data_IF_867306480845
#
_entry.id   IF_867306480845
#
_cell.length_a   1.000
_cell.length_b   1.000
_cell.length_c   1.000
_cell.angle_alpha   90.00
_cell.angle_beta   90.00
_cell.angle_gamma   90.00
#
_symmetry.space_group_name_H-M   'P 1'
#
loop_
_entity.id
_entity.type
_entity.pdbx_description
1 polymer ?
#
# COMPACT_ATOMS: atom_id res chain seq x y z
N UNK A 1 -41.21 -35.66 14.08
CA UNK A 1 -39.46 -34.47 14.73
C UNK A 1 -40.48 -33.30 16.10
N UNK A 2 -41.29 -33.31 16.16
CA UNK A 2 -41.27 -32.33 17.25
C UNK A 2 -41.16 -33.15 18.52
N UNK A 3 -41.49 -34.21 18.78
CA UNK A 3 -41.38 -35.17 19.92
C UNK A 3 -39.96 -35.59 20.39
N UNK A 4 -39.09 -35.48 19.41
CA UNK A 4 -38.00 -35.71 19.90
C UNK A 4 -37.32 -34.77 20.51
N UNK A 5 -37.46 -33.75 19.44
CA UNK A 5 -36.67 -31.75 19.67
C UNK A 5 -37.25 -31.86 21.42
N UNK A 6 -38.59 -31.96 22.11
CA UNK A 6 -39.45 -31.90 23.22
C UNK A 6 -38.62 -32.80 24.31
N UNK A 7 -38.19 -34.30 24.08
CA UNK A 7 -37.86 -35.07 25.06
C UNK A 7 -36.09 -34.40 25.15
N UNK A 8 -35.51 -34.43 24.01
CA UNK A 8 -34.00 -33.54 24.11
C UNK A 8 -33.63 -32.73 25.17
N UNK A 9 -35.00 -31.61 25.41
CA UNK A 9 -35.41 -30.00 25.69
C UNK A 9 -35.43 -30.19 26.98
N UNK A 10 -36.39 -31.31 27.02
CA UNK A 10 -36.51 -31.72 29.04
C UNK A 10 -35.43 -32.29 29.37
N UNK A 11 -34.41 -33.24 29.02
CA UNK A 11 -33.40 -34.03 29.53
C UNK A 11 -32.17 -33.09 29.77
N UNK A 12 -32.49 -31.95 28.73
CA UNK A 12 -31.24 -30.86 29.14
C UNK A 12 -31.87 -29.70 30.25
N UNK A 13 -33.20 -29.66 30.75
CA UNK A 13 -33.35 -29.02 31.88
C UNK A 13 -33.08 -29.52 33.11
N UNK A 14 -31.36 -30.53 33.62
CA UNK A 14 -30.91 -31.26 33.94
C UNK A 14 -30.96 -29.98 35.50
N UNK A 15 -31.01 -28.28 35.57
CA UNK A 15 -30.99 -28.08 36.84
C UNK A 15 -32.14 -27.91 37.51
N UNK A 16 -33.36 -28.00 36.93
CA UNK A 16 -34.42 -27.46 38.11
C UNK A 16 -34.50 -29.03 38.90
N UNK A 17 -34.49 -30.24 37.82
CA UNK A 17 -34.58 -31.20 38.61
C UNK A 17 -33.57 -32.02 39.52
N UNK A 18 -32.35 -31.40 39.88
CA UNK A 18 -31.24 -31.89 40.63
C UNK A 18 -31.37 -31.21 41.83
N UNK A 19 -31.76 -29.67 41.31
CA UNK A 19 -32.45 -29.39 42.89
C UNK A 19 -33.70 -29.42 43.23
N UNK A 20 -34.69 -30.17 43.01
CA UNK A 20 -36.06 -30.67 43.31
C UNK A 20 -35.65 -31.85 44.02
N UNK A 21 -34.34 -32.53 43.44
CA UNK A 21 -34.14 -33.76 44.16
C UNK A 21 -33.43 -33.52 45.40
N UNK A 22 -32.62 -32.38 45.17
CA UNK A 22 -31.73 -32.14 46.84
C UNK A 22 -32.81 -31.21 47.60
N UNK A 23 -34.06 -30.67 47.37
CA UNK A 23 -34.76 -30.51 48.12
C UNK A 23 -35.65 -31.54 48.73
N UNK A 24 -36.04 -32.35 47.95
CA UNK A 24 -36.79 -33.45 48.45
C UNK A 24 -35.59 -34.06 49.44
N UNK A 25 -34.70 -34.44 49.22
CA UNK A 25 -33.59 -35.21 50.27
C UNK A 25 -33.61 -34.19 51.75
N UNK A 26 -33.13 -32.92 51.60
CA UNK A 26 -33.11 -32.06 52.49
C UNK A 26 -34.34 -32.20 53.32
N UNK A 27 -35.89 -32.15 53.05
CA UNK A 27 -36.92 -32.21 53.84
C UNK A 27 -36.60 -33.26 54.14
N UNK A 28 -36.56 -34.65 53.64
CA UNK A 28 -36.45 -36.14 54.52
C UNK A 28 -35.39 -36.25 55.54
N UNK A 29 -34.07 -35.49 55.53
CA UNK A 29 -32.92 -35.18 56.33
C UNK A 29 -34.09 -34.44 57.60
N UNK A 30 -34.47 -33.20 57.91
CA UNK A 30 -35.07 -32.56 58.53
C UNK A 30 -35.87 -32.96 58.89
N UNK A 31 -36.65 -34.12 58.54
CA UNK A 31 -37.53 -35.31 58.76
C UNK A 31 -37.61 -35.74 59.97
N UNK A 32 -35.90 -36.69 60.02
CA UNK A 32 -35.69 -37.77 60.60
C UNK A 32 -34.96 -36.79 61.87
N UNK A 33 -34.75 -35.69 61.47
CA UNK A 33 -33.92 -35.07 62.80
C UNK A 33 -34.85 -34.42 63.71
N UNK A 34 -36.05 -33.75 63.16
CA UNK A 34 -37.42 -33.90 64.06
C UNK A 34 -37.91 -34.79 64.44
N UNK A 35 -37.82 -36.02 64.60
CA UNK A 35 -37.70 -37.68 64.74
C UNK A 35 -36.67 -37.96 65.79
N UNK A 36 -35.75 -38.37 65.19
CA UNK A 36 -34.38 -38.96 66.12
C UNK A 36 -33.42 -38.33 67.15
N UNK A 37 -33.78 -36.73 66.88
CA UNK A 37 -33.00 -35.82 67.61
C UNK A 37 -32.11 -35.68 66.69
N UNK A 38 -30.69 -34.52 67.22
CA UNK A 38 -29.87 -34.40 67.47
C UNK A 38 -28.69 -35.22 67.18
N UNK A 39 -28.62 -36.11 66.14
CA UNK A 39 -27.66 -37.15 65.58
C UNK A 39 -26.41 -36.25 65.19
N UNK A 40 -24.62 -36.38 65.38
CA UNK A 40 -23.89 -35.62 64.57
C UNK A 40 -23.84 -36.01 62.76
N UNK A 41 -24.51 -37.23 62.80
CA UNK A 41 -24.03 -38.00 61.23
C UNK A 41 -25.34 -37.45 60.35
N UNK A 42 -26.57 -36.94 61.12
CA UNK A 42 -27.52 -36.27 60.21
C UNK A 42 -27.41 -34.95 60.25
N UNK A 43 -26.69 -34.05 61.04
CA UNK A 43 -25.89 -32.82 60.75
C UNK A 43 -25.15 -32.77 59.88
N UNK A 44 -24.07 -33.64 59.40
CA UNK A 44 -23.13 -34.05 58.28
C UNK A 44 -23.36 -34.11 57.08
N UNK A 45 -24.88 -34.86 56.80
CA UNK A 45 -25.23 -35.05 56.18
C UNK A 45 -26.83 -33.71 55.73
N UNK A 46 -27.22 -33.11 56.53
CA UNK A 46 -27.68 -32.01 56.20
C UNK A 46 -27.17 -31.01 55.73
N UNK A 47 -25.55 -30.82 56.25
CA UNK A 47 -24.88 -29.53 55.63
C UNK A 47 -24.36 -29.84 54.28
N UNK A 48 -23.97 -30.97 54.22
CA UNK A 48 -23.45 -31.46 52.81
C UNK A 48 -24.97 -31.39 51.49
N UNK A 49 -25.97 -31.77 51.87
CA UNK A 49 -27.36 -31.43 51.05
C UNK A 49 -27.58 -29.81 50.65
N UNK A 50 -27.52 -29.22 51.86
CA UNK A 50 -27.51 -27.86 51.50
C UNK A 50 -26.04 -27.17 50.95
N UNK A 51 -24.96 -27.49 51.23
CA UNK A 51 -23.81 -27.33 50.07
C UNK A 51 -24.24 -27.23 49.01
N UNK A 52 -24.59 -28.88 48.51
CA UNK A 52 -25.18 -29.59 46.92
C UNK A 52 -25.88 -28.27 46.42
N UNK A 53 -27.52 -27.86 47.40
CA UNK A 53 -28.35 -26.94 47.11
C UNK A 53 -27.56 -26.14 46.22
N UNK A 54 -26.74 -25.37 47.67
CA UNK A 54 -26.66 -23.80 47.20
C UNK A 54 -26.12 -23.60 45.83
N UNK A 55 -24.97 -25.01 45.51
CA UNK A 55 -23.69 -24.70 44.36
C UNK A 55 -24.97 -24.74 43.09
N UNK A 56 -26.23 -25.92 43.37
CA UNK A 56 -27.28 -26.39 42.23
C UNK A 56 -27.60 -24.71 41.61
N UNK A 57 -28.07 -23.85 42.55
CA UNK A 57 -29.15 -23.10 42.34
C UNK A 57 -28.08 -21.77 41.77
N UNK A 58 -26.72 -22.08 42.33
CA UNK A 58 -26.17 -20.59 41.76
C UNK A 58 -25.58 -20.98 40.46
N UNK A 59 -25.34 -22.32 40.08
CA UNK A 59 -24.90 -22.76 38.70
C UNK A 59 -26.54 -22.36 37.58
N UNK A 60 -27.65 -22.60 38.07
CA UNK A 60 -28.28 -22.12 37.54
C UNK A 60 -29.34 -20.76 37.03
N UNK A 61 -28.94 -20.09 38.38
CA UNK A 61 -28.55 -18.63 38.21
C UNK A 61 -27.50 -17.63 37.16
N UNK A 62 -26.40 -18.66 37.67
CA UNK A 62 -25.96 -17.66 36.15
C UNK A 62 -26.14 -18.23 35.14
N UNK A 63 -26.61 -19.22 34.84
CA UNK A 63 -27.25 -19.94 33.45
C UNK A 63 -28.38 -19.33 32.61
N UNK A 64 -29.22 -18.24 33.52
CA UNK A 64 -30.19 -17.51 33.48
C UNK A 64 -29.85 -16.29 33.38
N UNK A 65 -28.43 -15.81 34.14
CA UNK A 65 -27.79 -14.24 33.72
C UNK A 65 -27.33 -14.26 32.44
N UNK A 66 -26.70 -15.28 32.02
CA UNK A 66 -26.10 -15.54 31.09
C UNK A 66 -26.91 -15.39 29.53
N UNK A 67 -28.26 -16.41 29.85
CA UNK A 67 -28.84 -16.70 28.69
C UNK A 67 -29.72 -14.98 28.44
N UNK A 68 -30.28 -14.41 29.51
CA UNK A 68 -31.06 -13.04 29.40
C UNK A 68 -29.61 -12.24 29.05
N UNK A 69 -28.86 -11.91 29.39
CA UNK A 69 -28.26 -10.70 29.27
C UNK A 69 -28.26 -9.44 29.78
N UNK A 70 -29.10 -9.49 30.39
CA UNK A 70 -29.46 -8.38 31.11
C UNK A 70 -27.86 -7.98 31.94
N UNK A 71 -27.64 -6.71 32.14
CA UNK A 71 -26.59 -6.24 32.96
C UNK A 71 -26.60 -5.87 34.49
N UNK A 72 -27.98 -5.22 34.94
CA UNK A 72 -27.98 -5.11 36.37
C UNK A 72 -29.32 -5.56 36.76
N UNK A 73 -29.02 -6.03 38.18
CA UNK A 73 -29.57 -6.42 39.60
C UNK A 73 -30.49 -5.45 39.90
N UNK A 74 -31.84 -5.42 39.36
CA UNK A 74 -32.99 -3.84 39.43
C UNK A 74 -33.72 -3.88 40.80
N UNK A 75 -34.38 -5.72 41.15
CA UNK A 75 -34.96 -6.37 41.91
C UNK A 75 -34.00 -7.25 42.50
N UNK A 76 -33.91 -7.21 43.53
CA UNK A 76 -32.91 -8.32 44.98
C UNK A 76 -34.21 -9.49 45.33
N UNK A 77 -34.30 -10.25 44.52
CA UNK A 77 -34.49 -11.45 44.60
C UNK A 77 -34.19 -12.56 43.59
N UNK A 78 -33.92 -13.96 44.15
CA UNK A 78 -33.60 -15.07 43.39
C UNK A 78 -34.37 -15.41 42.62
N UNK A 79 -33.99 -15.71 41.25
CA UNK A 79 -34.66 -15.92 40.30
C UNK A 79 -35.78 -15.45 40.07
N UNK A 80 -35.69 -13.80 39.31
CA UNK A 80 -36.96 -13.23 38.98
C UNK A 80 -37.72 -13.58 38.11
N UNK A 81 -38.92 -14.02 37.77
CA UNK A 81 -39.92 -14.04 36.47
C UNK A 81 -39.31 -13.40 35.27
N UNK A 82 -38.47 -11.88 35.64
CA UNK A 82 -38.07 -11.08 34.33
C UNK A 82 -37.48 -11.79 33.67
N UNK A 83 -35.76 -12.39 34.56
CA UNK A 83 -35.09 -13.75 33.78
C UNK A 83 -35.53 -14.27 32.68
N UNK A 84 -36.81 -15.26 33.56
CA UNK A 84 -36.89 -16.34 32.26
C UNK A 84 -37.97 -15.88 31.41
N UNK A 85 -38.87 -14.23 31.58
CA UNK A 85 -39.55 -13.66 30.74
C UNK A 85 -38.69 -13.29 29.37
N UNK A 86 -37.57 -12.28 29.78
CA UNK A 86 -36.33 -12.00 28.94
C UNK A 86 -35.66 -12.92 28.05
N UNK A 87 -35.22 -14.28 28.57
CA UNK A 87 -34.58 -15.08 28.16
C UNK A 87 -35.73 -16.02 27.15
N UNK A 88 -36.55 -16.35 27.48
CA UNK A 88 -37.86 -16.96 26.73
C UNK A 88 -38.71 -16.01 25.82
N UNK A 89 -38.25 -14.68 25.78
CA UNK A 89 -39.04 -13.71 24.82
C UNK A 89 -37.52 -14.28 23.82
N UNK A 90 -36.58 -13.89 24.61
CA UNK A 90 -35.08 -13.88 23.51
C UNK A 90 -35.17 -15.05 22.89
N UNK A 91 -35.59 -16.62 22.98
CA UNK A 91 -35.32 -17.75 22.60
C UNK A 91 -36.56 -17.74 21.71
N UNK A 92 -38.20 -17.00 21.82
CA UNK A 92 -39.05 -17.05 20.71
C UNK A 92 -38.34 -15.96 19.35
N UNK A 93 -37.33 -15.08 19.81
CA UNK A 93 -37.67 -13.76 18.47
C UNK A 93 -36.11 -15.08 17.77
N UNK A 94 -34.82 -15.28 18.43
CA UNK A 94 -34.10 -16.32 17.89
C UNK A 94 -34.66 -17.87 17.19
N UNK A 95 -35.79 -18.05 17.81
CA UNK A 95 -36.45 -19.30 17.04
C UNK A 95 -36.31 -19.23 15.39
N UNK A 96 -35.65 -19.49 15.08
CA UNK A 96 -35.82 -19.66 13.53
C UNK A 96 -36.80 -20.79 13.13
N UNK A 97 -38.21 -20.74 13.41
CA UNK A 97 -38.82 -21.63 13.19
C UNK A 97 -39.05 -22.45 11.95
N UNK A 98 -39.04 -21.31 10.54
CA UNK A 98 -39.10 -21.48 8.98
C UNK A 98 -38.86 -20.22 8.70
N UNK A 99 -38.12 -20.52 7.31
CA UNK A 99 -37.15 -19.46 6.53
C UNK A 99 -38.45 -18.81 5.59
N UNK A 100 -39.26 -18.29 5.10
CA UNK A 100 -40.23 -18.21 4.30
C UNK A 100 -39.82 -16.72 3.86
N UNK A 101 -39.15 -16.57 2.93
CA UNK A 101 -39.45 -15.24 2.39
C UNK A 101 -40.88 -15.35 1.04
N UNK A 102 -41.95 -14.55 1.84
CA UNK A 102 -42.85 -14.17 1.23
C UNK A 102 -43.14 -12.47 0.63
N UNK A 103 -41.91 -12.08 1.16
CA UNK A 103 -41.80 -10.33 0.96
C UNK A 103 -41.17 -9.91 -0.21
N UNK A 104 -40.05 -10.94 -0.88
CA UNK A 104 -39.40 -10.59 -1.73
C UNK A 104 -38.82 -11.46 -3.00
N UNK A 105 -40.05 -12.84 -3.07
CA UNK A 105 -40.50 -13.11 -4.22
C UNK A 105 -39.22 -14.49 -4.43
N UNK A 106 -37.74 -13.93 -3.61
CA UNK A 106 -36.49 -15.02 -4.13
C UNK A 106 -36.72 -16.47 -3.28
N UNK A 107 -36.39 -17.45 -4.54
CA UNK A 107 -35.96 -18.53 -3.34
C UNK A 107 -35.25 -19.12 -3.21
N UNK A 108 -34.52 -19.72 -2.23
CA UNK A 108 -33.38 -19.89 -1.72
C UNK A 108 -33.23 -21.46 -2.66
N UNK A 109 -32.36 -21.13 -3.09
CA UNK A 109 -31.43 -22.52 -3.80
C UNK A 109 -30.08 -23.12 -3.21
N UNK A 110 -30.68 -24.05 -2.50
CA UNK A 110 -30.74 -25.00 -1.51
C UNK A 110 -29.08 -25.85 -2.19
N UNK A 111 -29.33 -26.10 -3.39
CA UNK A 111 -28.06 -26.41 -4.19
C UNK A 111 -26.80 -25.88 -4.24
N UNK A 112 -26.95 -24.42 -4.07
CA UNK A 112 -26.16 -23.56 -3.90
C UNK A 112 -25.49 -22.58 -2.61
N UNK A 113 -26.20 -23.56 -1.46
CA UNK A 113 -26.53 -22.81 -0.21
C UNK A 113 -25.69 -23.68 0.84
N UNK A 114 -24.60 -23.65 1.64
CA UNK A 114 -23.99 -24.32 2.24
C UNK A 114 -24.16 -24.21 3.60
N UNK A 115 -24.11 -24.74 4.68
CA UNK A 115 -24.01 -24.29 6.09
C UNK A 115 -22.01 -23.99 6.36
N UNK A 116 -21.97 -23.56 7.52
CA UNK A 116 -20.20 -23.88 8.28
C UNK A 116 -20.11 -23.36 9.11
N UNK A 117 -19.55 -24.29 9.98
CA UNK A 117 -19.50 -24.38 11.54
C UNK A 117 -18.22 -23.08 11.75
N UNK A 118 -18.30 -21.86 12.43
CA UNK A 118 -17.52 -20.82 12.54
C UNK A 118 -16.78 -21.11 14.04
N UNK A 119 -17.50 -21.73 14.89
CA UNK A 119 -16.81 -22.09 16.22
C UNK A 119 -15.96 -23.18 16.61
N UNK A 120 -15.34 -23.36 17.24
CA UNK A 120 -14.84 -24.95 17.63
C UNK A 120 -15.53 -24.91 18.91
N UNK A 121 -16.33 -24.08 19.40
CA UNK A 121 -16.82 -24.59 20.55
C UNK A 121 -18.03 -25.27 20.91
N UNK A 122 -18.86 -25.60 19.47
CA UNK A 122 -19.81 -26.20 18.97
C UNK A 122 -19.71 -27.93 18.86
N UNK A 123 -19.64 -28.29 19.78
CA UNK A 123 -19.74 -30.08 19.48
C UNK A 123 -21.17 -30.74 18.56
N UNK A 124 -20.02 -31.67 17.94
CA UNK A 124 -20.82 -32.20 16.49
C UNK A 124 -21.89 -32.72 16.91
N UNK A 125 -21.98 -33.09 18.35
CA UNK A 125 -23.47 -33.89 18.42
C UNK A 125 -24.46 -32.70 18.60
N UNK A 126 -24.62 -31.27 18.52
CA UNK A 126 -25.32 -30.00 18.74
C UNK A 126 -26.31 -30.11 17.62
N UNK A 127 -27.03 -30.31 16.91
CA UNK A 127 -27.58 -30.16 15.34
C UNK A 127 -26.88 -30.31 14.14
N UNK A 128 -27.34 -31.42 13.18
CA UNK A 128 -26.86 -31.65 12.04
C UNK A 128 -27.71 -30.97 10.95
N UNK A 129 -27.25 -29.38 11.38
CA UNK A 129 -27.77 -27.87 10.83
C UNK A 129 -28.06 -28.21 9.45
N UNK A 130 -27.16 -29.24 8.37
CA UNK A 130 -27.11 -29.51 7.17
C UNK A 130 -28.32 -29.81 7.05
N UNK A 131 -29.06 -31.00 7.52
CA UNK A 131 -29.77 -31.84 7.28
C UNK A 131 -30.77 -31.32 7.14
N UNK A 132 -30.85 -30.36 8.46
CA UNK A 132 -32.31 -29.16 8.61
C UNK A 132 -32.58 -28.46 7.40
N UNK A 133 -31.52 -27.78 6.56
CA UNK A 133 -31.81 -27.10 5.81
C UNK A 133 -31.54 -27.49 4.45
N UNK A 134 -31.30 -28.98 4.60
CA UNK A 134 -31.33 -29.42 3.29
C UNK A 134 -29.81 -29.29 2.39
N UNK A 135 -28.76 -28.63 3.03
CA UNK A 135 -27.46 -27.93 2.39
C UNK A 135 -26.42 -29.15 2.97
N UNK A 136 -25.70 -28.59 1.99
CA UNK A 136 -23.75 -29.00 1.93
C UNK A 136 -23.39 -28.38 3.30
N UNK A 137 -22.52 -29.21 4.04
CA UNK A 137 -21.95 -28.31 5.15
C UNK A 137 -20.35 -28.47 4.68
N UNK A 138 -20.33 -27.47 4.61
CA UNK A 138 -18.50 -26.72 4.59
C UNK A 138 -18.03 -26.08 5.24
N UNK A 139 -16.43 -26.55 5.53
CA UNK A 139 -15.50 -25.95 6.35
C UNK A 139 -14.97 -24.36 5.80
N UNK A 140 -14.68 -23.68 6.63
CA UNK A 140 -13.53 -22.53 6.43
C UNK A 140 -12.09 -22.71 5.97
N UNK A 141 -11.62 -21.96 5.13
CA UNK A 141 -12.21 -20.86 4.09
C UNK A 141 -13.12 -21.65 2.85
N UNK A 142 -13.95 -20.76 2.53
CA UNK A 142 -15.08 -20.93 1.56
C UNK A 142 -15.08 -19.21 0.64
N UNK A 143 -15.08 -19.59 -0.66
CA UNK A 143 -15.46 -18.19 -1.69
C UNK A 143 -17.11 -17.98 -1.53
N UNK A 144 -17.29 -16.53 -1.38
CA UNK A 144 -18.56 -15.73 -1.43
C UNK A 144 -18.32 -14.66 -1.75
N UNK A 145 -19.66 -14.88 -3.07
CA UNK A 145 -19.55 -13.49 -4.24
C UNK A 145 -18.15 -13.31 -4.58
N UNK A 146 -16.93 -14.43 -4.70
CA UNK A 146 -15.61 -13.93 -5.05
C UNK A 146 -14.66 -13.38 -4.18
N UNK A 147 -14.58 -13.51 -3.12
CA UNK A 147 -13.99 -13.45 -1.67
C UNK A 147 -13.55 -14.51 -0.79
N UNK A 148 -12.62 -14.96 -0.18
CA UNK A 148 -12.46 -15.98 0.93
C UNK A 148 -13.46 -15.74 2.22
N UNK A 149 -14.21 -15.89 2.52
CA UNK A 149 -14.87 -16.18 3.61
C UNK A 149 -13.60 -16.95 4.52
N UNK A 150 -13.16 -16.45 5.86
CA UNK A 150 -12.33 -16.95 6.74
C UNK A 150 -11.04 -16.87 6.10
N UNK A 151 -10.29 -17.74 7.57
CA UNK A 151 -8.63 -17.60 7.11
C UNK A 151 -7.67 -16.35 7.49
N UNK A 152 -6.41 -16.56 7.74
CA UNK A 152 -5.67 -15.56 8.28
C UNK A 152 -5.80 -14.33 6.78
N UNK A 153 -6.00 -13.25 7.08
CA UNK A 153 -6.25 -12.01 5.94
C UNK A 153 -4.28 -11.69 5.40
N UNK A 154 -3.73 -12.43 5.69
CA UNK A 154 -2.17 -11.40 5.51
C UNK A 154 -2.00 -13.08 4.96
N UNK A 155 -2.47 -14.59 4.77
CA UNK A 155 -1.75 -15.41 4.19
C UNK A 155 -1.62 -15.06 3.05
N UNK A 156 -1.02 -15.59 1.88
CA UNK A 156 -0.73 -15.88 0.89
C UNK A 156 -1.62 -16.74 0.10
N UNK A 157 -2.23 -17.52 1.02
CA UNK A 157 -3.61 -18.82 0.54
C UNK A 157 -4.84 -17.74 -0.13
N UNK A 158 -5.02 -16.74 0.91
CA UNK A 158 -6.16 -15.62 1.07
C UNK A 158 -6.08 -15.06 -0.63
N UNK A 159 -5.15 -14.71 -0.56
CA UNK A 159 -5.21 -14.10 -2.26
C UNK A 159 -4.65 -14.68 -2.81
N UNK A 160 -4.51 -16.20 -3.20
CA UNK A 160 -4.19 -16.96 -3.95
C UNK A 160 -5.71 -16.36 -5.39
N UNK A 161 -6.52 -16.40 -5.11
CA UNK A 161 -7.77 -16.18 -5.99
C UNK A 161 -7.89 -15.04 -6.33
N UNK A 162 -7.41 -14.11 -5.91
CA UNK A 162 -6.89 -12.75 -6.55
C UNK A 162 -6.00 -12.95 -7.60
N UNK A 163 -5.09 -13.33 -7.29
CA UNK A 163 -3.30 -13.59 -7.83
C UNK A 163 -3.99 -14.12 -9.34
N UNK A 164 -4.49 -15.06 -9.19
CA UNK A 164 -4.88 -16.19 -10.32
C UNK A 164 -5.69 -15.30 -11.16
N UNK A 165 -7.09 -14.46 -10.69
CA UNK A 165 -7.74 -13.96 -11.64
C UNK A 165 -7.00 -12.93 -12.39
N UNK A 166 -5.94 -12.36 -11.71
CA UNK A 166 -5.38 -11.44 -12.44
C UNK A 166 -4.04 -11.49 -13.56
N UNK A 167 -3.84 -12.77 -13.19
CA UNK A 167 -3.20 -13.74 -13.94
C UNK A 167 -4.03 -13.82 -15.14
N UNK A 168 -5.04 -14.34 -15.39
CA UNK A 168 -6.33 -14.40 -15.95
C UNK A 168 -6.27 -13.80 -17.19
N UNK A 169 -6.46 -12.56 -16.46
CA UNK A 169 -6.99 -11.50 -17.23
C UNK A 169 -5.70 -10.93 -18.12
N UNK A 170 -4.44 -10.98 -17.50
CA UNK A 170 -3.73 -10.58 -18.12
C UNK A 170 -2.87 -11.43 -18.82
N UNK A 171 -3.37 -12.76 -19.10
CA UNK A 171 -2.77 -14.07 -19.59
C UNK A 171 -1.38 -12.80 -20.85
N UNK A 172 -0.44 -14.19 -20.85
CA UNK A 172 1.01 -13.39 -21.93
C UNK A 172 0.13 -13.33 -23.30
N UNK A 173 -0.88 -14.30 -23.89
CA UNK A 173 -0.95 -14.65 -25.21
C UNK A 173 -1.68 -13.02 -25.49
N UNK A 174 -2.46 -12.38 -24.88
CA UNK A 174 -3.57 -11.48 -25.03
C UNK A 174 -2.30 -10.03 -25.20
N UNK A 175 -0.96 -10.58 -24.81
CA UNK A 175 -0.25 -9.09 -24.88
C UNK A 175 -0.16 -8.86 -26.44
N UNK A 176 -0.07 -10.15 -27.28
CA UNK A 176 0.58 -10.44 -28.65
C UNK A 176 -0.28 -9.40 -29.63
N UNK A 177 -1.07 -9.05 -28.76
CA UNK A 177 -2.85 -8.61 -29.91
C UNK A 177 -3.39 -7.38 -29.54
N UNK A 178 -2.28 -6.63 -28.77
CA UNK A 178 -2.18 -5.25 -28.21
C UNK A 178 -1.12 -4.12 -28.03
N UNK A 179 -1.55 -3.30 -28.76
CA UNK A 179 -0.36 -2.35 -28.79
C UNK A 179 0.20 -1.52 -27.20
N UNK A 180 1.22 -0.91 -26.78
CA UNK A 180 1.65 -0.32 -25.62
C UNK A 180 -0.31 -0.01 -24.69
N UNK A 181 -0.36 1.07 -25.26
CA UNK A 181 -1.65 2.11 -25.21
C UNK A 181 -2.72 0.59 -24.61
N UNK A 182 -3.32 -0.06 -25.19
CA UNK A 182 -3.97 -0.87 -25.72
C UNK A 182 -3.53 -2.20 -24.24
N UNK A 183 -2.95 -2.39 -23.86
CA UNK A 183 -1.85 -2.95 -22.54
C UNK A 183 -2.22 -2.08 -21.61
N UNK A 184 -2.23 -0.99 -21.93
CA UNK A 184 -2.26 0.51 -20.65
C UNK A 184 -3.34 -0.13 -20.18
N UNK A 185 -4.45 0.58 -21.28
CA UNK A 185 -6.10 0.59 -20.68
C UNK A 185 -6.61 -0.90 -20.19
N UNK A 186 -6.10 -2.28 -20.64
CA UNK A 186 -6.30 -3.45 -20.12
C UNK A 186 -5.89 -3.35 -18.43
N UNK A 187 -4.44 -2.89 -17.95
CA UNK A 187 -4.28 -3.07 -17.19
C UNK A 187 -5.13 -2.09 -16.03
N UNK A 188 -5.43 -0.87 -16.88
CA UNK A 188 -6.26 0.16 -15.84
C UNK A 188 -7.75 -0.25 -15.45
N UNK A 189 -8.33 -1.00 -16.52
CA UNK A 189 -9.59 -1.07 -16.55
C UNK A 189 -9.60 -2.89 -15.49
N UNK A 190 -8.73 -3.14 -15.59
CA UNK A 190 -8.73 -4.98 -14.71
C UNK A 190 -8.47 -3.96 -13.20
N UNK A 191 -7.54 -3.03 -12.97
CA UNK A 191 -7.37 -2.10 -11.88
C UNK A 191 -8.19 -1.62 -10.88
N UNK A 192 -9.22 -1.06 -12.08
CA UNK A 192 -10.49 -0.51 -11.02
C UNK A 192 -11.63 -1.42 -10.87
N UNK A 193 -11.61 -2.98 -11.10
CA UNK A 193 -12.68 -3.68 -10.76
C UNK A 193 -11.83 -4.62 -9.66
N UNK A 194 -11.04 -5.59 -9.97
CA UNK A 194 -10.81 -6.71 -9.30
C UNK A 194 -10.52 -6.77 -7.97
N UNK A 195 -9.11 -5.43 -7.77
CA UNK A 195 -8.34 -4.95 -6.70
C UNK A 195 -9.33 -4.42 -5.77
N UNK A 196 -9.73 -3.45 -6.31
CA UNK A 196 -10.25 -2.48 -5.83
C UNK A 196 -11.77 -2.88 -4.74
N UNK A 197 -12.23 -4.28 -5.13
CA UNK A 197 -13.24 -4.98 -4.46
C UNK A 197 -12.59 -5.63 -3.65
N UNK A 198 -11.36 -6.16 -3.73
CA UNK A 198 -10.90 -7.06 -2.22
C UNK A 198 -10.10 -5.67 -1.03
N UNK A 199 -9.88 -4.56 -2.15
CA UNK A 199 -9.17 -3.44 -0.92
C UNK A 199 -9.97 -2.49 -0.11
N UNK A 200 -11.58 -2.78 -0.59
CA UNK A 200 -12.66 -2.22 0.41
C UNK A 200 -13.01 -3.23 1.44
N UNK A 201 -12.45 -4.31 0.59
CA UNK A 201 -13.10 -5.57 2.41
C UNK A 201 -11.69 -5.85 3.46
N UNK A 202 -10.52 -5.59 2.61
CA UNK A 202 -9.28 -6.38 3.36
C UNK A 202 -7.92 -5.20 2.68
N UNK A 203 -7.28 -4.94 4.02
CA UNK A 203 -5.49 -4.56 3.81
C UNK A 203 -5.17 -5.64 2.69
N UNK A 204 -4.50 -5.15 1.98
CA UNK A 204 -3.44 -5.92 0.80
C UNK A 204 -2.10 -6.19 1.60
N UNK A 205 -1.86 -7.22 1.76
CA UNK A 205 -0.02 -7.41 1.98
C UNK A 205 0.94 -6.91 1.13
N UNK A 206 1.91 -6.27 1.54
CA UNK A 206 2.94 -5.77 0.67
C UNK A 206 3.59 -6.55 -0.40
N UNK A 207 3.78 -7.65 0.16
CA UNK A 207 4.25 -9.11 -0.87
C UNK A 207 2.92 -9.22 -2.24
N UNK A 208 1.65 -9.60 -1.82
CA UNK A 208 0.69 -9.75 -2.63
C UNK A 208 1.07 -8.29 -3.88
N UNK A 209 0.72 -7.17 -2.85
CA UNK A 209 0.92 -5.70 -3.78
C UNK A 209 2.51 -5.48 -5.18
N UNK A 210 3.61 -6.24 -4.41
CA UNK A 210 4.57 -6.45 -5.36
C UNK A 210 4.64 -7.76 -6.48
N UNK A 211 3.85 -8.59 -5.62
CA UNK A 211 3.57 -9.68 -7.16
C UNK A 211 2.28 -9.12 -8.10
N UNK A 212 1.45 -8.31 -8.16
CA UNK A 212 0.35 -7.59 -8.57
C UNK A 212 1.02 -6.53 -9.62
N UNK A 213 2.21 -5.70 -9.66
CA UNK A 213 3.13 -5.03 -9.88
C UNK A 213 3.95 -5.65 -10.62
N UNK A 214 4.30 -6.78 -10.34
CA UNK A 214 5.44 -7.56 -10.94
C UNK A 214 5.14 -8.26 -12.73
N UNK A 215 3.20 -8.43 -12.44
CA UNK A 215 2.40 -9.10 -13.35
C UNK A 215 2.02 -8.10 -14.07
N UNK A 216 1.88 -6.93 -13.64
CA UNK A 216 0.91 -5.56 -14.94
C UNK A 216 2.52 -5.43 -15.56
N UNK A 217 3.76 -5.09 -15.01
CA UNK A 217 4.97 -4.66 -15.35
C UNK A 217 5.36 -5.71 -16.46
N UNK A 218 5.26 -6.90 -16.58
CA UNK A 218 5.30 -8.19 -16.95
C UNK A 218 4.54 -7.92 -18.53
N UNK A 219 3.36 -7.67 -18.21
CA UNK A 219 2.54 -7.56 -19.11
C UNK A 219 2.33 -5.92 -20.04
N UNK A 220 2.82 -5.20 -19.01
CA UNK A 220 3.30 -3.82 -19.91
C UNK A 220 4.05 -3.88 -20.94
N UNK A 221 5.44 -4.16 -20.52
CA UNK A 221 6.82 -4.79 -21.09
C UNK A 221 7.37 -5.17 -21.66
N UNK A 222 7.28 -6.86 -21.43
CA UNK A 222 7.69 -7.83 -22.04
C UNK A 222 7.75 -8.01 -23.49
N UNK A 223 8.26 -8.71 -24.41
CA UNK A 223 7.65 -8.89 -25.44
C UNK A 223 6.77 -10.45 -26.17
N UNK A 224 6.27 -10.99 -27.08
CA UNK A 224 5.55 -11.85 -26.94
C UNK A 224 6.13 -13.58 -26.30
N UNK A 225 5.43 -14.84 -26.49
CA UNK A 225 5.74 -15.79 -25.32
C UNK A 225 6.65 -16.35 -25.29
N UNK A 226 7.80 -15.71 -25.47
CA UNK A 226 9.11 -16.71 -25.50
C UNK A 226 10.34 -15.61 -25.37
N UNK A 227 10.05 -13.90 -25.68
CA UNK A 227 11.76 -13.19 -25.14
C UNK A 227 10.82 -12.68 -23.95
N UNK A 228 11.98 -12.76 -22.79
CA UNK A 228 11.75 -11.87 -22.08
C UNK A 228 12.77 -10.59 -22.51
N UNK A 229 12.23 -9.40 -22.47
CA UNK A 229 12.80 -7.89 -22.40
C UNK A 229 13.14 -7.79 -21.05
N UNK A 230 14.63 -8.01 -20.72
CA UNK A 230 14.65 -7.17 -19.27
C UNK A 230 13.62 -5.83 -18.64
N UNK A 231 13.40 -5.83 -17.73
CA UNK A 231 11.95 -4.81 -17.39
C UNK A 231 13.16 -3.49 -16.79
N UNK A 232 12.85 -2.67 -17.48
CA UNK A 232 13.38 -1.52 -16.69
C UNK A 232 13.54 -1.37 -15.81
N UNK A 233 15.07 -1.45 -15.01
CA UNK A 233 15.42 -1.81 -13.93
C UNK A 233 15.59 -0.54 -13.28
N UNK A 234 14.79 -0.15 -11.69
CA UNK A 234 14.80 0.92 -11.20
C UNK A 234 16.12 2.01 -11.80
N UNK A 235 15.73 3.35 -12.11
CA UNK A 235 16.69 4.11 -12.72
C UNK A 235 17.80 4.35 -11.39
N UNK A 236 17.93 4.66 -10.70
CA UNK A 236 18.82 4.41 -9.33
C UNK A 236 19.69 3.49 -9.42
N UNK A 237 19.38 2.40 -10.13
CA UNK A 237 20.37 1.10 -10.27
C UNK A 237 21.34 1.17 -11.54
N UNK A 238 20.66 1.68 -12.21
CA UNK A 238 21.92 1.36 -13.81
C UNK A 238 22.48 3.06 -13.98
N UNK A 239 23.54 3.09 -13.62
CA UNK A 239 24.22 4.35 -13.18
C UNK A 239 24.95 4.36 -14.52
N UNK A 240 24.85 3.75 -15.64
CA UNK A 240 25.30 3.69 -16.71
C UNK A 240 24.49 4.65 -17.72
N UNK A 241 23.26 3.58 -17.57
CA UNK A 241 21.91 4.65 -18.57
C UNK A 241 21.85 5.71 -18.19
N UNK A 242 21.73 6.11 -16.53
CA UNK A 242 21.40 7.40 -16.01
C UNK A 242 22.59 8.60 -16.67
N UNK A 243 24.14 7.76 -16.52
CA UNK A 243 24.86 8.77 -17.19
C UNK A 243 24.77 9.02 -18.74
N UNK A 244 23.99 8.32 -19.38
CA UNK A 244 23.79 8.45 -20.90
C UNK A 244 22.68 9.71 -20.81
N UNK A 245 21.42 9.14 -20.37
CA UNK A 245 20.37 10.17 -20.09
C UNK A 245 20.56 11.29 -19.63
N UNK A 246 21.45 11.99 -19.00
CA UNK A 246 21.98 13.25 -18.53
C UNK A 246 22.65 13.73 -19.70
N UNK A 247 23.63 12.83 -20.18
CA UNK A 247 24.42 13.71 -21.87
C UNK A 247 23.27 13.85 -22.68
N UNK A 248 22.24 12.60 -22.96
CA UNK A 248 21.52 13.08 -24.01
C UNK A 248 20.55 14.34 -23.65
N UNK A 249 20.10 14.44 -22.18
CA UNK A 249 19.60 15.39 -22.48
C UNK A 249 20.03 16.83 -22.70
N UNK A 250 21.42 16.61 -22.27
CA UNK A 250 22.32 18.13 -22.80
C UNK A 250 22.61 18.48 -23.96
N UNK A 251 22.46 17.14 -24.97
CA UNK A 251 23.00 16.99 -26.22
C UNK A 251 21.71 17.39 -27.68
N UNK A 252 21.05 16.63 -26.84
CA UNK A 252 19.75 16.48 -27.87
C UNK A 252 18.43 17.03 -27.85
N UNK A 253 18.57 18.42 -28.61
CA UNK A 253 18.24 19.65 -28.80
C UNK A 253 16.91 19.23 -28.99
N UNK A 254 15.45 19.65 -28.11
CA UNK A 254 14.06 19.96 -28.56
C UNK A 254 13.59 18.42 -28.93
N UNK A 255 14.10 17.62 -28.45
CA UNK A 255 13.27 15.75 -28.62
C UNK A 255 11.55 15.88 -27.93
N UNK A 256 11.15 15.48 -27.86
CA UNK A 256 9.54 15.15 -27.60
C UNK A 256 9.84 14.84 -25.94
N UNK A 257 10.75 14.32 -25.60
CA UNK A 257 10.94 13.64 -24.18
C UNK A 257 11.87 15.00 -23.31
N UNK A 258 12.77 15.34 -23.95
CA UNK A 258 13.33 16.78 -23.37
C UNK A 258 11.87 17.57 -23.35
N UNK A 259 11.03 18.28 -23.82
CA UNK A 259 9.90 19.12 -24.34
C UNK A 259 9.20 18.54 -22.62
N UNK A 260 8.66 17.23 -22.97
CA UNK A 260 7.97 16.69 -21.82
C UNK A 260 8.58 17.30 -20.13
N UNK A 261 9.95 16.90 -20.21
CA UNK A 261 10.47 17.09 -19.55
C UNK A 261 10.56 18.65 -18.64
N UNK A 262 10.63 18.85 -19.02
CA UNK A 262 11.13 20.42 -19.42
C UNK A 262 9.64 21.62 -18.46
N UNK A 263 8.72 20.91 -19.60
CA UNK A 263 7.31 21.46 -19.59
C UNK A 263 6.72 20.55 -18.06
N UNK A 264 6.78 19.42 -17.80
CA UNK A 264 6.43 19.17 -16.41
C UNK A 264 7.03 19.57 -15.19
N UNK A 265 8.65 19.97 -15.27
CA UNK A 265 9.11 19.93 -14.30
C UNK A 265 9.70 21.67 -14.28
N UNK A 266 9.52 22.58 -14.88
CA UNK A 266 9.12 23.82 -15.05
C UNK A 266 10.58 24.37 -15.38
N UNK A 267 11.14 23.39 -15.92
CA UNK A 267 12.86 23.43 -16.34
C UNK A 267 12.85 24.71 -17.76
N UNK A 268 13.74 25.81 -17.87
CA UNK A 268 14.11 26.68 -19.08
C UNK A 268 14.47 25.19 -20.32
N UNK A 269 13.90 25.58 -21.62
CA UNK A 269 14.68 25.15 -22.58
C UNK A 269 15.53 25.05 -22.75
N UNK A 270 16.75 24.14 -22.69
CA UNK A 270 18.27 24.30 -23.67
C UNK A 270 18.90 24.98 -22.49
N UNK A 271 18.68 24.99 -20.96
CA UNK A 271 19.60 24.59 -19.87
C UNK A 271 19.93 23.50 -19.47
N UNK A 272 22.02 23.68 -19.61
CA UNK A 272 22.50 22.86 -19.03
C UNK A 272 22.20 22.09 -17.21
N UNK A 273 22.50 21.73 -17.23
CA UNK A 273 22.47 21.10 -15.78
C UNK A 273 24.12 21.25 -15.21
N UNK A 274 24.05 22.24 -15.13
CA UNK A 274 25.89 22.63 -14.29
C UNK A 274 25.38 24.21 -14.30
N UNK A 275 24.50 25.27 -14.25
CA UNK A 275 24.89 26.71 -13.97
C UNK A 275 24.20 26.26 -11.99
N UNK A 276 25.61 26.33 -11.50
CA UNK A 276 25.68 27.19 -9.96
C UNK A 276 24.02 27.21 -9.33
N UNK A 277 23.98 27.19 -8.23
CA UNK A 277 23.32 27.65 -7.43
C UNK A 277 21.62 28.23 -8.13
N UNK A 278 20.76 27.78 -8.88
CA UNK A 278 19.79 27.83 -9.11
C UNK A 278 18.90 26.58 -8.15
N UNK A 279 17.91 27.32 -7.38
CA UNK A 279 17.12 26.43 -6.86
C UNK A 279 15.75 26.18 -7.28
N UNK A 280 16.49 25.79 -9.13
CA UNK A 280 15.24 25.33 -10.02
C UNK A 280 14.90 23.66 -9.38
N UNK A 281 13.49 23.68 -9.45
CA UNK A 281 12.76 22.25 -9.21
C UNK A 281 12.74 21.41 -10.32
N UNK A 282 14.02 20.81 -10.47
CA UNK A 282 14.13 19.85 -11.33
C UNK A 282 13.17 18.62 -10.57
N UNK A 283 13.53 17.72 -11.39
CA UNK A 283 12.25 17.12 -10.80
C UNK A 283 13.61 15.57 -9.86
N UNK A 284 12.13 15.52 -8.96
CA UNK A 284 13.07 14.69 -8.02
C UNK A 284 14.17 13.90 -8.06
N UNK A 285 13.61 12.97 -8.85
CA UNK A 285 14.12 11.81 -9.62
C UNK A 285 15.65 12.55 -10.01
N UNK A 286 15.64 13.59 -11.27
CA UNK A 286 16.76 13.83 -11.81
C UNK A 286 17.76 14.47 -10.40
N UNK A 287 17.45 16.02 -9.44
CA UNK A 287 18.00 16.00 -8.65
C UNK A 287 18.45 14.54 -7.65
N UNK A 288 18.08 13.68 -7.17
CA UNK A 288 18.36 12.73 -6.47
C UNK A 288 19.21 11.49 -7.37
N UNK A 289 19.39 11.88 -8.39
CA UNK A 289 20.25 11.37 -9.97
C UNK A 289 21.33 11.38 -10.17
N UNK A 290 21.64 13.15 -10.19
CA UNK A 290 22.45 13.95 -10.25
C UNK A 290 23.23 14.03 -9.07
N UNK A 291 22.67 14.41 -7.77
CA UNK A 291 23.14 14.75 -6.25
C UNK A 291 23.62 12.85 -5.72
N UNK A 292 22.73 11.44 -6.50
CA UNK A 292 23.42 10.56 -6.35
C UNK A 292 24.79 10.23 -7.09
N UNK A 293 24.80 10.80 -8.00
CA UNK A 293 26.47 10.44 -9.31
C UNK A 293 27.27 11.16 -8.27
N UNK A 294 26.62 12.16 -7.59
CA UNK A 294 28.33 13.37 -6.77
C UNK A 294 28.13 13.31 -5.49
N UNK A 295 26.64 12.56 -4.89
CA UNK A 295 27.33 12.21 -3.47
C UNK A 295 27.71 11.39 -2.66
N UNK A 296 26.84 9.82 -3.88
CA UNK A 296 27.94 8.42 -3.25
C UNK A 296 29.54 8.45 -3.65
N UNK A 297 30.09 8.43 -2.55
CA UNK A 297 31.57 8.74 -2.63
C UNK A 297 32.62 7.26 -3.37
N UNK A 298 31.79 7.24 -4.49
CA UNK A 298 32.75 5.94 -5.17
C UNK A 298 32.88 6.16 -6.82
N UNK A 299 33.61 6.41 -7.30
CA UNK A 299 33.79 5.93 -9.33
C UNK A 299 33.35 6.82 -9.99
N UNK A 300 31.43 7.19 -9.91
CA UNK A 300 31.21 8.04 -10.83
C UNK A 300 31.67 9.18 -11.31
N UNK A 301 31.99 9.77 -10.14
CA UNK A 301 32.73 11.22 -10.06
C UNK A 301 34.11 11.37 -10.78
N UNK A 302 34.53 9.63 -10.66
CA UNK A 302 36.12 9.72 -11.74
C UNK A 302 35.41 9.75 -13.00
N UNK A 303 34.12 8.54 -13.50
CA UNK A 303 34.01 9.06 -14.73
C UNK A 303 33.30 9.78 -15.39
N UNK A 304 32.82 10.71 -14.75
CA UNK A 304 32.06 11.73 -15.66
C UNK A 304 33.23 13.58 -14.79
N UNK A 305 33.81 13.10 -13.84
CA UNK A 305 34.50 14.28 -13.53
C UNK A 305 36.27 14.54 -14.31
N UNK A 306 36.79 13.22 -14.66
CA UNK A 306 37.98 12.88 -15.43
C UNK A 306 37.63 12.96 -17.21
N UNK A 307 36.46 12.67 -17.66
CA UNK A 307 35.78 12.25 -18.78
C UNK A 307 34.76 13.31 -19.73
N UNK A 308 34.28 14.23 -18.45
CA UNK A 308 33.21 14.85 -18.99
C UNK A 308 33.48 16.41 -19.04
N UNK A 309 34.18 16.93 -20.53
CA UNK A 309 34.78 18.11 -20.53
C UNK A 309 33.28 18.95 -21.00
N UNK A 310 32.88 19.93 -20.54
CA UNK A 310 31.73 21.25 -21.23
C UNK A 310 32.95 21.82 -22.04
N UNK A 311 32.52 21.63 -23.54
CA UNK A 311 33.61 22.15 -24.55
C UNK A 311 31.99 23.26 -24.77
N UNK A 312 32.76 24.51 -25.00
CA UNK A 312 31.69 25.82 -25.22
C UNK A 312 31.28 24.99 -27.01
N UNK A 313 30.03 25.23 -27.30
CA UNK A 313 29.91 24.79 -28.83
C UNK A 313 29.53 26.25 -28.97
N UNK A 314 28.04 26.20 -30.40
CA UNK A 314 27.72 27.30 -30.25
C UNK A 314 27.36 28.59 -29.28
N UNK A 315 27.63 28.49 -28.11
CA UNK A 315 27.78 29.68 -27.35
C UNK A 315 26.42 30.12 -26.52
N UNK A 316 25.26 29.19 -27.55
CA UNK A 316 23.78 29.79 -27.42
C UNK A 316 23.14 29.33 -26.14
N UNK A 317 23.86 29.02 -25.33
CA UNK A 317 23.62 27.75 -24.03
C UNK A 317 24.11 28.20 -22.76
N UNK A 318 25.72 28.65 -22.97
CA UNK A 318 26.38 29.00 -21.79
C UNK A 318 26.32 30.48 -21.43
N UNK A 319 26.18 30.78 -19.79
CA UNK A 319 26.82 32.15 -19.73
C UNK A 319 28.04 32.61 -19.44
N UNK A 320 28.42 33.37 -19.91
CA UNK A 320 29.52 34.10 -20.59
C UNK A 320 30.43 34.39 -19.08
N UNK A 321 29.76 35.16 -18.19
CA UNK A 321 30.16 35.75 -16.72
C UNK A 321 30.13 34.83 -16.10
N UNK A 322 28.80 33.76 -16.12
CA UNK A 322 29.06 32.65 -14.92
C UNK A 322 29.43 31.27 -15.29
N UNK A 323 29.35 30.79 -16.33
CA UNK A 323 29.61 29.33 -16.83
C UNK A 323 30.94 29.51 -17.30
N UNK A 324 31.45 30.21 -17.97
CA UNK A 324 32.81 29.98 -18.07
C UNK A 324 33.49 30.19 -17.39
N UNK A 325 34.79 29.63 -17.20
CA UNK A 325 35.62 29.01 -15.70
C UNK A 325 37.11 28.82 -16.01
N UNK A 326 37.96 29.68 -15.12
CA UNK A 326 39.57 29.86 -15.25
C UNK A 326 39.63 28.80 -14.00
N UNK A 327 40.68 27.69 -13.97
CA UNK A 327 40.78 27.06 -13.20
C UNK A 327 39.26 26.65 -12.04
N UNK A 328 38.44 26.25 -12.82
CA UNK A 328 37.17 26.17 -12.09
C UNK A 328 36.60 27.42 -11.38
N UNK A 329 36.69 28.26 -11.81
CA UNK A 329 36.46 29.68 -10.95
C UNK A 329 35.92 30.52 -12.06
N UNK A 330 34.46 31.23 -11.82
CA UNK A 330 33.78 31.51 -13.01
C UNK A 330 34.34 32.88 -13.38
N UNK A 331 34.59 33.83 -14.57
CA UNK A 331 35.45 35.04 -14.95
C UNK A 331 34.89 36.10 -14.19
N UNK A 332 33.57 36.32 -13.74
CA UNK A 332 33.46 37.39 -13.03
C UNK A 332 33.17 37.77 -11.52
N UNK A 333 34.60 36.56 -10.91
CA UNK A 333 35.04 36.15 -9.60
C UNK A 333 36.59 36.59 -9.69
N UNK A 334 37.13 36.38 -10.87
CA UNK A 334 38.20 36.40 -11.47
C UNK A 334 38.56 38.19 -11.69
N UNK A 335 37.83 38.13 -12.85
CA UNK A 335 37.83 39.39 -13.06
C UNK A 335 36.76 40.44 -13.00
N UNK A 336 36.63 40.96 -11.68
CA UNK A 336 35.46 41.65 -10.93
C UNK A 336 35.44 42.98 -11.27
N UNK A 337 36.32 43.70 -11.79
CA UNK A 337 36.57 45.57 -12.78
C UNK A 337 36.21 45.07 -13.77
N UNK A 338 36.53 44.14 -14.65
CA UNK A 338 36.17 43.94 -15.64
C UNK A 338 34.90 43.66 -16.19
N UNK A 339 34.24 42.94 -15.45
CA UNK A 339 32.66 42.64 -15.06
C UNK A 339 31.94 43.60 -14.90
N UNK A 340 32.36 44.88 -13.92
CA UNK A 340 32.00 46.11 -13.39
C UNK A 340 31.65 46.78 -14.70
N UNK A 341 33.00 47.23 -15.73
CA UNK A 341 33.17 47.64 -16.61
C UNK A 341 32.33 47.17 -17.60
N UNK A 342 31.77 45.82 -17.99
CA UNK A 342 31.34 45.02 -19.16
C UNK A 342 29.90 45.94 -19.15
N UNK A 343 29.02 46.21 -21.01
CA UNK A 343 27.84 46.61 -20.69
C UNK A 343 26.80 45.76 -20.63
N UNK A 344 27.04 44.42 -21.20
CA UNK A 344 26.55 43.63 -20.89
C UNK A 344 26.80 42.54 -19.49
N UNK A 345 26.29 42.70 -19.03
CA UNK A 345 26.19 41.60 -17.38
C UNK A 345 25.68 40.18 -16.95
N UNK A 346 24.86 39.87 -18.32
CA UNK A 346 24.26 38.37 -18.48
C UNK A 346 24.14 38.44 -20.22
N UNK A 347 24.26 37.35 -20.62
CA UNK A 347 24.21 37.02 -22.21
C UNK A 347 24.97 35.59 -22.23
N UNK A 348 24.41 35.06 -23.26
CA UNK A 348 25.30 33.66 -23.52
C UNK A 348 26.17 34.22 -24.01
N UNK A 349 27.36 33.03 -24.42
CA UNK A 349 28.57 33.25 -25.18
C UNK A 349 28.79 33.68 -26.54
N UNK A 350 27.72 33.66 -27.36
CA UNK A 350 27.83 33.92 -28.78
C UNK A 350 27.71 35.78 -28.99
N UNK A 351 27.00 36.23 -27.50
CA UNK A 351 27.21 37.57 -27.58
C UNK A 351 27.76 38.35 -27.31
N UNK A 352 29.39 38.00 -26.92
CA UNK A 352 30.83 38.39 -26.70
C UNK A 352 31.37 37.45 -27.70
N UNK A 353 31.31 37.96 -28.98
CA UNK A 353 32.57 37.27 -29.72
C UNK A 353 31.35 37.07 -31.08
N UNK A 354 32.31 36.89 -31.91
CA UNK A 354 31.97 36.94 -33.59
C UNK A 354 33.19 35.69 -34.25
N UNK A 355 32.40 34.76 -35.03
CA UNK A 355 33.10 33.83 -35.99
C UNK A 355 33.78 34.86 -36.95
N UNK A 356 35.34 34.84 -37.43
CA UNK A 356 35.80 35.09 -38.55
C UNK A 356 36.50 34.16 -39.21
N UNK A 357 36.09 33.99 -40.09
CA UNK A 357 36.49 32.46 -40.66
C UNK A 357 36.08 30.74 -39.61
N UNK A 358 37.38 30.53 -39.56
CA UNK A 358 37.28 29.30 -38.33
C UNK A 358 37.43 29.80 -36.79
N UNK A 359 38.36 31.16 -36.81
CA UNK A 359 38.54 31.60 -35.50
C UNK A 359 37.27 32.46 -34.82
N UNK A 360 37.03 32.39 -33.95
CA UNK A 360 36.55 32.99 -32.41
C UNK A 360 36.57 34.18 -32.15
N UNK A 361 36.75 35.44 -32.14
CA UNK A 361 37.10 36.45 -31.60
C UNK A 361 36.12 36.76 -30.89
N UNK A 362 36.87 37.18 -29.52
CA UNK A 362 36.03 37.98 -28.29
C UNK A 362 35.76 39.58 -28.86
N UNK A 363 34.91 39.63 -28.74
CA UNK A 363 33.84 41.38 -28.77
C UNK A 363 33.25 41.43 -27.01
N UNK A 364 33.77 41.85 -25.99
CA UNK A 364 33.80 42.30 -24.68
C UNK A 364 33.79 43.84 -24.99
N UNK A 365 32.15 44.01 -25.00
CA UNK A 365 31.64 45.91 -24.97
C UNK A 365 31.95 46.55 -23.63
N UNK A 366 32.90 47.51 -23.45
CA UNK A 366 33.44 47.86 -22.30
C UNK A 366 32.23 49.45 -22.47
N UNK A 367 31.72 49.93 -20.66
CA UNK A 367 30.93 51.25 -20.48
C UNK A 367 31.87 52.01 -20.87
N UNK A 368 33.11 52.55 -20.59
CA UNK A 368 33.76 53.49 -20.77
C UNK A 368 35.52 52.69 -21.42
N UNK A 369 36.63 54.11 -21.63
CA UNK A 369 38.07 53.58 -21.79
C UNK A 369 38.09 53.01 -20.63
N UNK A 370 39.37 52.02 -20.58
CA UNK A 370 40.17 51.77 -19.24
C UNK A 370 41.19 53.13 -19.62
N UNK A 371 41.28 52.93 -18.46
CA UNK A 371 42.46 53.51 -17.54
C UNK A 371 43.74 53.06 -17.19
N UNK A 372 44.72 53.80 -17.17
CA UNK A 372 46.32 53.39 -17.44
C UNK A 372 46.45 51.85 -16.42
N UNK A 373 46.24 51.70 -15.02
CA UNK A 373 45.77 50.80 -14.32
C UNK A 373 44.87 49.71 -14.24
N UNK A 374 43.95 49.95 -15.31
CA UNK A 374 42.92 48.53 -15.77
C UNK A 374 43.30 47.93 -16.97
N UNK A 375 44.50 48.78 -17.77
CA UNK A 375 44.92 47.86 -19.13
C UNK A 375 45.60 46.75 -18.75
N UNK A 376 46.87 46.61 -17.78
CA UNK A 376 47.21 45.08 -17.52
C UNK A 376 45.83 43.73 -17.21
N UNK A 377 45.02 44.39 -16.38
CA UNK A 377 44.17 43.22 -16.01
C UNK A 377 43.24 42.93 -17.26
N UNK A 378 42.80 44.10 -18.23
CA UNK A 378 42.41 43.60 -19.55
C UNK A 378 43.35 42.06 -20.26
N UNK A 379 44.40 42.92 -20.65
CA UNK A 379 45.13 41.74 -21.25
C UNK A 379 45.31 40.36 -20.44
N UNK A 380 45.36 40.29 -19.27
CA UNK A 380 45.40 39.06 -18.31
C UNK A 380 43.89 38.59 -18.63
N UNK A 381 42.57 39.47 -19.23
CA UNK A 381 41.19 38.88 -19.16
C UNK A 381 41.86 38.38 -20.78
N UNK A 382 42.21 39.10 -21.63
CA UNK A 382 41.89 38.70 -23.06
C UNK A 382 43.10 37.34 -22.97
N UNK A 383 44.06 37.16 -22.41
CA UNK A 383 44.73 35.88 -22.61
C UNK A 383 43.94 34.80 -22.01
N UNK A 384 43.52 34.56 -21.12
CA UNK A 384 42.52 33.96 -20.33
C UNK A 384 41.55 33.57 -21.72
N UNK A 385 40.82 34.57 -22.26
CA UNK A 385 39.96 34.21 -23.24
C UNK A 385 40.15 33.51 -24.72
N UNK A 386 41.61 33.79 -25.07
CA UNK A 386 42.36 33.48 -25.90
C UNK A 386 42.48 31.83 -25.91
N UNK A 387 42.70 31.45 -24.19
CA UNK A 387 43.07 30.28 -23.57
C UNK A 387 41.45 29.40 -23.84
N UNK A 388 40.02 29.71 -24.21
CA UNK A 388 38.80 29.14 -23.91
C UNK A 388 38.92 28.99 -25.85
N UNK A 389 39.27 27.69 -26.19
CA UNK A 389 38.34 27.29 -27.19
C UNK A 389 37.10 26.83 -27.21
N UNK A 390 36.28 27.86 -28.40
CA UNK A 390 35.31 27.58 -28.70
C UNK A 390 35.11 26.46 -29.68
N UNK A 391 34.12 25.23 -29.89
CA UNK A 391 34.09 24.84 -31.27
C UNK A 391 33.06 25.55 -31.68
N UNK A 392 33.14 25.75 -32.54
CA UNK A 392 32.19 26.09 -34.17
C UNK A 392 31.33 24.67 -34.39
N UNK A 393 29.92 24.95 -34.74
CA UNK A 393 28.92 23.80 -35.02
C UNK A 393 29.68 23.60 -36.37
N UNK A 394 30.49 22.95 -36.82
CA UNK A 394 30.76 21.95 -38.33
C UNK A 394 29.39 22.03 -38.78
N UNK A 395 28.37 22.75 -39.27
CA UNK A 395 27.52 22.44 -40.39
C UNK A 395 28.13 22.00 -41.88
N UNK A 396 28.65 20.77 -42.02
CA UNK A 396 28.35 20.16 -42.97
C UNK A 396 27.05 19.40 -43.14
#
# INVERSE_FOLDING_TARGET
MELRIKRWLISNRRGSVAIKDLEDRLVAVDKKLDKEGWLDSLRQDRQKIISELWTALRVEEHSWKQKSRVRWLVDSDRNTKKFHSVANGRQRTNFLGDLSFNASGLRINFYKSCVVKVSKRIRDREVNWAVAFRCVEASLPITYLGLPLGGRRCSKIFWKELVSRLENRLAPWKRIFLNKGGRLILIKSMMSSIPTYYMSNFQIPVGVAQKIESLQSGFLWGDGCEKRKVHPIKWATNKSLLAKSVWRFGNEDSTLWEMVICAKYGIPMKSYAGTGNVQLQLPFFFVKAVNRLFEVGMDSAQILGEGLHVVVGSGDRASFWNDLKVDSTPLKVVFPRIFVLAVKKTGPVQDFGRWTGSNWEWEVPLRRQLFDWEIQQWKSFQDCLDCIKIQGTIFD
#
